data_IF_121716443232
#
_entry.id   IF_121716443232
#
_cell.length_a   1.000
_cell.length_b   1.000
_cell.length_c   1.000
_cell.angle_alpha   90.00
_cell.angle_beta   90.00
_cell.angle_gamma   90.00
#
_symmetry.space_group_name_H-M   'P 1'
#
loop_
_entity.id
_entity.type
_entity.pdbx_description
1 polymer ?
#
# COMPACT_ATOMS: atom_id res chain seq x y z
N UNK A 1 -31.19 10.67 -22.54
CA UNK A 1 -30.31 10.50 -20.84
C UNK A 1 -28.97 10.02 -21.66
N UNK A 2 -28.07 10.88 -21.37
CA UNK A 2 -26.62 10.06 -21.96
C UNK A 2 -25.99 9.42 -20.43
N UNK A 3 -25.25 8.80 -20.72
CA UNK A 3 -24.81 7.90 -19.28
C UNK A 3 -23.56 9.04 -19.06
N UNK A 4 -23.71 9.39 -17.45
CA UNK A 4 -22.74 10.04 -17.16
C UNK A 4 -21.46 9.29 -17.64
N UNK A 5 -20.03 9.72 -17.71
CA UNK A 5 -18.58 8.91 -17.48
C UNK A 5 -18.45 8.49 -16.25
N UNK A 6 -17.55 7.27 -15.61
CA UNK A 6 -17.12 6.86 -14.47
C UNK A 6 -16.30 7.59 -14.19
N UNK A 7 -16.71 8.05 -12.98
CA UNK A 7 -15.84 8.92 -11.93
C UNK A 7 -13.92 8.60 -11.89
N UNK A 8 -13.58 9.36 -12.71
CA UNK A 8 -12.37 9.33 -12.97
C UNK A 8 -11.14 8.54 -12.17
N UNK A 9 -10.82 7.24 -12.71
CA UNK A 9 -9.69 6.14 -11.73
C UNK A 9 -8.65 6.50 -11.27
N UNK A 10 -8.71 8.27 -11.01
CA UNK A 10 -7.37 9.04 -10.20
C UNK A 10 -7.45 8.93 -8.64
N UNK A 11 -8.80 8.12 -7.72
CA UNK A 11 -8.48 7.91 -7.11
C UNK A 11 -8.28 6.75 -5.66
N UNK A 12 -8.06 5.47 -7.25
CA UNK A 12 -7.61 4.27 -6.83
C UNK A 12 -6.11 4.20 -5.94
N UNK A 13 -5.30 4.62 -6.35
CA UNK A 13 -3.82 4.79 -5.67
C UNK A 13 -3.86 5.25 -4.64
N UNK A 14 -4.09 6.55 -4.38
CA UNK A 14 -3.85 7.54 -3.33
C UNK A 14 -4.89 6.81 -2.09
N UNK A 15 -5.80 5.99 -2.72
CA UNK A 15 -6.92 5.54 -1.42
C UNK A 15 -6.43 4.17 -0.99
N UNK A 16 -5.78 3.28 -1.70
CA UNK A 16 -5.03 1.97 -1.65
C UNK A 16 -3.96 2.36 -0.54
N UNK A 17 -3.22 3.49 -1.57
CA UNK A 17 -2.34 3.84 -0.27
C UNK A 17 -2.46 4.07 0.89
N UNK A 18 -3.31 4.72 1.67
CA UNK A 18 -3.71 5.28 2.58
C UNK A 18 -4.47 3.91 3.81
N UNK A 19 -4.86 3.16 3.20
CA UNK A 19 -5.05 2.53 3.26
C UNK A 19 -4.20 0.96 4.30
N UNK A 20 -3.25 0.96 3.12
CA UNK A 20 -2.52 -0.16 3.30
C UNK A 20 -1.86 0.37 4.63
N UNK A 21 -1.40 1.91 4.64
CA UNK A 21 -0.94 2.67 5.82
C UNK A 21 -1.51 2.35 6.81
N UNK A 22 -2.77 2.58 7.12
CA UNK A 22 -3.68 2.35 8.11
C UNK A 22 -3.55 0.88 8.70
N UNK A 23 -3.63 0.16 7.68
CA UNK A 23 -3.50 -1.84 8.35
C UNK A 23 -2.12 -1.85 8.33
N UNK A 24 -0.95 -1.36 7.91
CA UNK A 24 0.64 -1.41 8.79
C UNK A 24 0.37 -1.09 10.41
N UNK A 25 -0.12 0.23 10.74
CA UNK A 25 -0.36 0.76 11.89
C UNK A 25 -0.95 -0.16 12.90
N UNK A 26 -2.16 -0.51 12.89
CA UNK A 26 -2.74 -1.42 12.82
C UNK A 26 -2.48 -2.87 13.10
N UNK A 27 -1.69 -3.04 12.59
CA UNK A 27 -0.52 -4.24 12.70
C UNK A 27 0.90 -4.24 13.63
N UNK A 28 1.31 -2.98 13.72
CA UNK A 28 1.89 -2.64 14.89
C UNK A 28 1.20 -2.15 16.40
N UNK A 29 -0.08 -1.73 15.96
CA UNK A 29 -0.99 -1.60 17.44
C UNK A 29 -1.05 -3.20 17.89
N UNK A 30 -1.38 -3.58 17.35
CA UNK A 30 -1.70 -5.49 17.59
C UNK A 30 -0.89 -5.98 17.77
N UNK A 31 0.54 -5.90 17.58
CA UNK A 31 1.65 -6.71 18.19
C UNK A 31 1.79 -5.81 19.58
N UNK A 32 1.71 -4.66 20.24
CA UNK A 32 1.67 -4.35 21.13
C UNK A 32 1.02 -4.74 22.25
N UNK A 33 -0.28 -4.76 21.82
CA UNK A 33 -1.38 -6.05 22.42
C UNK A 33 -1.42 -6.92 22.99
N UNK A 34 -0.72 -7.53 21.45
CA UNK A 34 0.01 -9.23 21.83
C UNK A 34 1.03 -9.52 23.07
N UNK A 35 2.07 -8.60 22.86
CA UNK A 35 3.30 -8.21 24.07
C UNK A 35 2.89 -8.49 25.56
N UNK A 36 1.42 -7.98 25.85
CA UNK A 36 1.23 -7.46 26.79
C UNK A 36 -0.48 -8.36 27.35
N UNK A 37 -0.38 -10.18 26.30
CA UNK A 37 -1.41 -10.80 26.76
C UNK A 37 -2.81 -9.96 26.03
N UNK A 38 -3.17 -8.89 25.48
CA UNK A 38 -3.97 -8.40 25.13
C UNK A 38 -4.85 -8.65 23.57
N UNK A 39 -3.90 -9.36 23.13
CA UNK A 39 -4.21 -10.32 21.98
C UNK A 39 -3.72 -11.02 21.83
N UNK A 40 -4.39 -12.19 20.58
CA UNK A 40 -4.07 -13.21 20.23
C UNK A 40 -3.06 -13.13 18.81
N UNK A 41 -2.09 -14.25 19.04
CA UNK A 41 -1.10 -14.72 17.94
C UNK A 41 -2.27 -14.62 16.56
N UNK A 42 -3.75 -15.14 16.80
CA UNK A 42 -4.25 -15.10 15.62
C UNK A 42 -5.17 -13.54 15.17
N UNK A 43 -4.76 -12.97 15.76
CA UNK A 43 -5.34 -11.21 15.69
C UNK A 43 -4.38 -10.66 14.72
N UNK A 44 -3.32 -10.90 15.06
CA UNK A 44 -1.99 -10.50 14.98
C UNK A 44 -2.05 -10.88 12.96
N UNK A 45 -2.37 -12.25 13.03
CA UNK A 45 -1.75 -12.88 11.88
C UNK A 45 -3.12 -12.36 10.56
N UNK A 46 -4.63 -12.11 11.11
CA UNK A 46 -5.39 -11.64 10.89
C UNK A 46 -5.23 -10.20 9.99
N UNK A 47 -4.76 -9.23 10.90
CA UNK A 47 -3.96 -8.27 10.82
C UNK A 47 -2.94 -7.98 9.46
N UNK A 48 -2.02 -9.02 9.27
CA UNK A 48 -1.16 -9.74 8.56
C UNK A 48 -1.63 -9.74 7.30
N UNK A 49 -3.05 -10.86 7.34
CA UNK A 49 -3.87 -10.83 5.98
C UNK A 49 -4.11 -9.56 5.48
N UNK A 50 -4.45 -8.90 6.36
CA UNK A 50 -5.16 -7.47 5.97
C UNK A 50 -4.10 -6.91 5.01
N UNK A 51 -2.84 -6.68 5.19
CA UNK A 51 -1.69 -5.74 5.23
C UNK A 51 -1.58 -6.53 3.45
N UNK A 52 -1.06 -7.79 3.52
CA UNK A 52 -0.95 -8.69 2.64
C UNK A 52 -2.26 -8.71 1.16
N UNK A 53 -3.11 -8.34 1.25
CA UNK A 53 -4.73 -7.92 0.71
C UNK A 53 -4.44 -6.92 0.42
N UNK A 54 -4.14 -5.83 0.77
CA UNK A 54 -4.46 -4.49 0.58
C UNK A 54 -2.81 -4.15 -0.03
N UNK A 55 -1.83 -4.80 0.05
CA UNK A 55 -0.53 -4.45 -0.39
C UNK A 55 -0.59 -5.11 -1.98
N UNK A 56 -1.47 -6.03 -1.95
CA UNK A 56 -1.72 -6.28 -3.70
C UNK A 56 -2.45 -5.48 -4.29
N UNK A 57 -4.08 -4.85 -3.77
CA UNK A 57 -4.68 -4.20 -4.04
C UNK A 57 -4.02 -2.99 -4.88
N UNK A 58 -3.06 -2.29 -3.31
CA UNK A 58 -1.78 -1.34 -4.25
C UNK A 58 -0.75 -1.86 -5.22
N UNK A 59 -0.57 -2.29 -5.62
CA UNK A 59 -0.06 -3.23 -6.44
C UNK A 59 -0.62 -3.06 -8.32
N UNK A 60 -1.77 -4.06 -7.74
CA UNK A 60 -2.65 -3.78 -9.05
C UNK A 60 -3.43 -2.02 -9.13
N UNK A 61 -3.27 -1.19 -7.96
CA UNK A 61 -3.43 0.00 -8.61
C UNK A 61 -2.45 1.28 -9.46
N UNK A 62 -1.64 0.67 -8.67
CA UNK A 62 -0.40 1.41 -9.47
C UNK A 62 0.23 0.51 -10.89
N UNK A 63 -0.06 -0.92 -10.84
CA UNK A 63 -0.18 -1.57 -12.49
C UNK A 63 -1.00 -0.54 -13.69
N UNK A 64 -2.32 -0.73 -13.19
CA UNK A 64 -2.65 0.60 -14.30
C UNK A 64 -2.37 1.74 -15.19
N UNK A 65 -1.07 2.03 -14.10
CA UNK A 65 -0.62 3.44 -13.97
C UNK A 65 0.72 2.96 -14.56
N UNK A 66 0.69 1.56 -15.40
CA UNK A 66 1.99 1.58 -15.43
C UNK A 66 3.07 1.30 -14.40
N UNK A 67 3.32 1.69 -13.56
CA UNK A 67 4.30 1.62 -12.83
C UNK A 67 4.70 0.79 -11.60
N UNK A 68 6.08 0.49 -12.08
CA UNK A 68 6.80 -1.03 -11.46
C UNK A 68 6.43 -0.91 -9.81
N UNK A 69 6.36 -1.66 -9.64
CA UNK A 69 6.49 -2.22 -7.96
C UNK A 69 7.07 -3.23 -7.72
N UNK A 70 8.01 -3.75 -8.56
CA UNK A 70 8.51 -4.71 -8.65
C UNK A 70 9.88 -4.72 -6.87
N UNK A 71 10.27 -3.89 -6.81
CA UNK A 71 11.22 -2.92 -5.92
C UNK A 71 10.23 -3.64 -4.52
N UNK A 72 9.28 -3.58 -4.35
CA UNK A 72 8.66 -3.62 -3.45
C UNK A 72 7.76 -4.99 -2.82
N UNK A 73 7.85 -6.21 -3.67
CA UNK A 73 7.09 -7.32 -3.76
C UNK A 73 7.65 -8.50 -2.73
N UNK A 74 8.89 -7.77 -2.52
CA UNK A 74 9.47 -8.79 -1.38
C UNK A 74 8.79 -8.42 0.02
N UNK A 75 8.36 -7.24 0.41
CA UNK A 75 7.64 -6.58 1.49
C UNK A 75 7.20 -7.87 2.25
N UNK A 76 6.09 -8.09 1.88
CA UNK A 76 4.82 -9.15 2.30
C UNK A 76 5.79 -10.57 3.23
N UNK A 77 6.54 -10.73 2.44
CA UNK A 77 7.54 -12.16 2.77
C UNK A 77 8.70 -11.88 3.99
N UNK A 78 9.17 -10.42 3.38
CA UNK A 78 10.31 -10.35 4.75
C UNK A 78 9.21 -9.61 6.09
N UNK A 79 8.29 -9.05 5.97
CA UNK A 79 7.23 -9.44 7.28
C UNK A 79 7.32 -10.42 7.49
N UNK A 80 6.66 -11.55 6.93
CA UNK A 80 5.99 -12.23 7.03
C UNK A 80 7.17 -13.20 8.05
N UNK A 81 8.29 -13.53 7.64
CA UNK A 81 9.36 -14.28 8.00
C UNK A 81 10.18 -13.16 9.81
N UNK A 82 9.37 -12.25 9.48
CA UNK A 82 9.94 -11.43 11.32
C UNK A 82 8.57 -11.43 11.92
N UNK A 83 7.77 -11.51 11.57
CA UNK A 83 6.55 -12.18 12.39
C UNK A 83 6.80 -13.02 13.11
N UNK A 84 6.84 -14.89 11.87
CA UNK A 84 7.16 -15.94 12.39
C UNK A 84 7.87 -15.86 13.73
N UNK A 85 8.47 -15.88 13.56
CA UNK A 85 9.33 -15.27 14.40
C UNK A 85 9.59 -14.81 15.69
N UNK A 86 8.67 -13.84 15.65
CA UNK A 86 8.41 -13.18 16.70
C UNK A 86 6.99 -13.96 17.68
N UNK A 87 6.24 -14.41 16.68
CA UNK A 87 4.97 -14.79 17.56
C UNK A 87 5.46 -16.43 17.80
N UNK A 88 6.67 -17.00 17.77
CA UNK A 88 7.20 -18.40 17.84
C UNK A 88 7.22 -18.38 19.43
N UNK A 89 7.47 -17.21 19.87
CA UNK A 89 8.14 -16.64 20.95
C UNK A 89 7.19 -16.27 22.57
N UNK A 90 7.55 -17.14 23.52
CA UNK A 90 6.19 -16.18 24.60
C UNK A 90 6.31 -14.91 24.25
N UNK A 91 4.82 -14.84 24.68
CA UNK A 91 3.90 -13.01 24.51
C UNK A 91 4.56 -12.18 25.76
N UNK A 92 5.38 -11.10 25.32
CA UNK A 92 6.50 -10.40 26.46
C UNK A 92 6.66 -9.31 25.48
N UNK A 93 6.45 -7.54 26.42
CA UNK A 93 7.21 -6.77 26.09
C UNK A 93 8.81 -6.66 25.59
N UNK A 94 9.66 -7.59 25.99
CA UNK A 94 11.21 -7.84 25.71
C UNK A 94 10.96 -8.40 24.78
N UNK A 95 10.08 -9.69 24.30
CA UNK A 95 10.22 -10.03 22.77
C UNK A 95 10.07 -9.14 21.64
N UNK A 96 8.58 -8.42 22.11
CA UNK A 96 8.48 -7.42 21.14
C UNK A 96 9.63 -6.26 20.28
N UNK A 97 10.52 -6.11 21.96
CA UNK A 97 11.34 -5.06 21.82
C UNK A 97 12.44 -5.46 20.69
N UNK A 98 12.93 -7.05 20.79
CA UNK A 98 14.13 -7.53 20.13
C UNK A 98 13.73 -7.15 18.27
N UNK A 99 12.52 -7.83 18.18
CA UNK A 99 11.76 -7.80 16.76
C UNK A 99 11.32 -6.87 16.47
N UNK A 100 10.96 -5.62 16.87
CA UNK A 100 10.50 -4.30 16.34
C UNK A 100 11.34 -3.68 15.66
N UNK A 101 12.54 -3.27 16.06
CA UNK A 101 13.50 -3.28 14.98
C UNK A 101 13.53 -3.45 14.00
N UNK A 102 13.16 -4.86 13.79
CA UNK A 102 13.31 -5.46 11.93
C UNK A 102 11.90 -4.97 11.49
N UNK A 103 11.05 -5.65 12.33
CA UNK A 103 9.58 -4.87 11.75
C UNK A 103 9.22 -3.66 11.26
N UNK A 104 9.94 -2.39 11.76
CA UNK A 104 10.09 -1.12 11.33
C UNK A 104 11.12 -0.76 10.43
N UNK A 105 12.59 -1.56 10.17
CA UNK A 105 13.30 -1.34 8.88
C UNK A 105 12.29 -2.12 7.82
N UNK A 106 11.76 -3.16 8.04
CA UNK A 106 10.56 -3.35 6.86
C UNK A 106 9.61 -2.57 6.49
N UNK A 107 8.85 -1.83 7.19
CA UNK A 107 7.82 -0.93 7.35
C UNK A 107 8.54 0.52 6.81
N UNK A 108 9.30 0.61 6.86
CA UNK A 108 10.14 1.90 6.07
C UNK A 108 10.53 1.98 4.93
N UNK A 109 11.12 0.69 4.91
CA UNK A 109 11.44 0.27 2.81
C UNK A 109 9.83 0.51 2.41
N UNK A 110 8.87 -0.10 2.96
CA UNK A 110 7.61 0.18 2.44
C UNK A 110 6.87 1.43 2.54
N UNK A 111 7.66 2.57 3.17
CA UNK A 111 7.12 3.85 3.24
C UNK A 111 8.49 4.66 1.72
N UNK A 112 9.33 3.91 2.19
CA UNK A 112 10.19 4.76 1.35
C UNK A 112 10.03 4.79 -0.28
N UNK A 113 9.56 2.88 -0.38
CA UNK A 113 9.22 2.36 -1.83
C UNK A 113 7.89 3.37 -2.31
N UNK A 114 6.64 3.69 -1.61
CA UNK A 114 5.43 4.11 -2.30
C UNK A 114 6.02 5.71 -1.99
N UNK A 115 6.77 6.26 -1.27
CA UNK A 115 6.94 7.98 -1.53
C UNK A 115 7.92 7.66 -3.10
N UNK A 116 8.65 6.91 -3.36
CA UNK A 116 9.34 7.20 -4.98
C UNK A 116 8.31 6.61 -5.86
N UNK A 117 7.57 6.06 -5.65
CA UNK A 117 6.08 5.82 -6.74
C UNK A 117 5.32 6.97 -6.89
N UNK A 118 5.53 8.12 -6.11
CA UNK A 118 4.72 9.30 -6.25
C UNK A 118 4.67 10.28 -6.82
N UNK A 119 5.90 10.75 -7.23
CA UNK A 119 6.19 11.41 -8.45
C UNK A 119 5.86 11.07 -10.08
N UNK A 120 6.04 9.98 -10.41
CA UNK A 120 5.47 9.01 -11.72
C UNK A 120 4.68 8.48 -11.71
N UNK A 121 3.53 8.23 -10.38
CA UNK A 121 1.98 8.20 -10.24
C UNK A 121 1.24 9.77 -11.21
N UNK A 122 2.02 10.84 -10.05
CA UNK A 122 1.57 12.36 -10.82
C UNK A 122 1.76 12.77 -12.09
N UNK A 123 2.86 12.25 -12.68
CA UNK A 123 3.23 12.62 -14.12
C UNK A 123 2.51 11.43 -14.81
N UNK A 124 2.32 10.67 -14.66
CA UNK A 124 1.08 9.35 -15.06
C UNK A 124 -0.22 10.31 -15.26
N UNK A 125 -0.55 10.54 -14.21
CA UNK A 125 -2.05 10.77 -14.02
C UNK A 125 -2.36 12.67 -14.72
N UNK A 126 -1.19 13.51 -14.60
CA UNK A 126 -1.36 14.73 -15.67
C UNK A 126 -1.13 14.08 -16.47
N UNK A 127 0.10 13.82 -17.06
CA UNK A 127 -0.29 13.34 -18.74
C UNK A 127 -0.96 12.78 -19.12
N UNK A 128 -2.09 11.78 -18.89
CA UNK A 128 -3.51 11.75 -18.94
C UNK A 128 -4.68 13.01 -19.06
N UNK A 129 -4.59 13.80 -18.21
CA UNK A 129 -5.24 14.95 -18.10
C UNK A 129 -4.87 16.08 -19.39
N UNK A 130 -4.29 16.12 -20.41
CA UNK A 130 -3.61 16.72 -21.29
C UNK A 130 -4.02 15.78 -22.64
N UNK A 131 -4.97 14.99 -23.17
CA UNK A 131 -6.12 14.70 -24.23
C UNK A 131 -6.46 16.19 -24.98
N UNK A 132 -5.65 17.12 -25.19
CA UNK A 132 -6.43 18.01 -25.89
C UNK A 132 -6.87 17.16 -27.65
N UNK A 133 -8.03 17.23 -27.81
CA UNK A 133 -8.06 16.71 -29.13
C UNK A 133 -7.91 17.80 -30.51
N UNK A 134 -6.48 17.31 -31.19
CA UNK A 134 -6.30 18.43 -32.21
C UNK A 134 -6.73 18.68 -33.37
N UNK A 135 -7.92 19.67 -33.19
CA UNK A 135 -8.48 20.55 -34.21
C UNK A 135 -8.71 19.62 -35.73
N UNK A 136 -9.70 19.99 -35.79
CA UNK A 136 -10.29 19.83 -37.06
C UNK A 136 -11.98 20.69 -37.25
N UNK A 137 -11.12 22.00 -36.84
CA UNK A 137 -12.42 23.19 -37.84
C UNK A 137 -11.73 24.46 -38.20
N UNK A 138 -11.10 24.30 -39.65
CA UNK A 138 -10.39 25.14 -40.14
C UNK A 138 -11.22 25.01 -41.81
N UNK A 139 -12.70 24.56 -41.71
CA UNK A 139 -13.85 24.03 -42.61
C UNK A 139 -15.10 24.35 -42.47
N UNK A 140 -15.13 25.92 -41.67
CA UNK A 140 -17.10 26.71 -41.44
C UNK A 140 -16.06 27.89 -41.45
N UNK A 141 -16.37 28.95 -42.02
CA UNK A 141 -17.06 29.33 -43.03
C UNK A 141 -16.95 29.71 -44.05
N UNK A 142 -16.55 29.73 -45.05
CA UNK A 142 -16.36 30.17 -46.79
C UNK A 142 -17.81 30.91 -46.84
#
# INVERSE_FOLDING_TARGET
MSPSPPPSSSSDVPTAVSTLLGLTKQLQDVLRLWSVDQASEEQVSDAFVLVGMQFNATVNAFSRHRIDMGDLLSIPNDLRVVLEKCLGEEPSPRTLERYMPRVRTVLFRLLQGLQRKQAPYWKAVEGSRWVVPAVDEYTRYR
#
